data_IF_740764617305
#
_entry.id   IF_740764617305
#
_cell.length_a   1.000
_cell.length_b   1.000
_cell.length_c   1.000
_cell.angle_alpha   90.00
_cell.angle_beta   90.00
_cell.angle_gamma   90.00
#
_symmetry.space_group_name_H-M   'P 1'
#
loop_
_entity.id
_entity.type
_entity.pdbx_description
1 polymer ?
#
# COMPACT_ATOMS: atom_id res chain seq x y z
N UNK A 1 40.88 16.09 40.78
CA UNK A 1 41.85 16.40 41.39
C UNK A 1 41.46 17.96 41.15
N UNK A 2 41.03 19.00 42.09
CA UNK A 2 41.44 19.57 43.10
C UNK A 2 42.85 20.91 42.69
N UNK A 3 41.38 22.13 43.35
CA UNK A 3 42.32 23.85 43.96
C UNK A 3 40.82 23.98 44.62
N UNK A 4 41.03 24.19 45.50
CA UNK A 4 41.10 25.53 46.65
C UNK A 4 39.79 26.34 46.82
N UNK A 5 39.66 26.73 48.16
CA UNK A 5 38.31 26.27 49.37
C UNK A 5 37.89 27.62 49.86
N UNK A 6 36.66 27.24 50.76
CA UNK A 6 36.60 27.47 52.39
C UNK A 6 36.60 29.43 51.97
N UNK A 7 35.42 29.40 52.95
CA UNK A 7 35.72 30.36 54.33
C UNK A 7 34.60 30.86 55.15
N UNK A 8 34.09 30.58 55.95
CA UNK A 8 32.50 30.54 57.12
C UNK A 8 32.72 32.06 57.34
N UNK A 9 31.72 32.44 58.12
CA UNK A 9 31.13 33.22 58.98
C UNK A 9 29.47 33.43 59.24
N UNK A 10 29.17 33.30 60.81
CA UNK A 10 27.84 33.91 61.63
C UNK A 10 26.70 33.38 61.52
N UNK A 11 26.40 32.49 62.14
CA UNK A 11 26.17 32.54 63.98
C UNK A 11 24.94 33.79 64.10
N UNK A 12 23.67 33.24 64.06
CA UNK A 12 22.35 33.58 65.54
C UNK A 12 21.88 35.18 65.33
N UNK A 13 20.64 34.89 65.13
CA UNK A 13 19.90 34.99 66.31
C UNK A 13 18.44 35.53 66.23
N UNK A 14 16.96 34.89 66.04
CA UNK A 14 16.01 35.00 66.93
C UNK A 14 15.89 35.96 67.45
N UNK A 15 14.22 37.37 67.18
CA UNK A 15 12.90 36.78 67.71
C UNK A 15 11.95 38.07 67.63
N UNK A 16 10.90 38.21 67.31
CA UNK A 16 9.84 37.94 67.97
C UNK A 16 8.49 38.27 66.43
N UNK A 17 7.62 37.34 66.48
CA UNK A 17 6.05 37.30 66.51
C UNK A 17 5.13 38.47 66.40
N UNK A 18 4.28 37.86 65.23
CA UNK A 18 2.92 37.90 65.86
C UNK A 18 2.03 36.77 65.25
N UNK A 19 0.93 35.69 66.32
CA UNK A 19 0.41 34.85 65.61
C UNK A 19 -1.01 36.25 65.56
N UNK A 20 -2.46 35.49 65.48
CA UNK A 20 -2.64 33.86 65.75
C UNK A 20 -4.04 33.35 64.75
N UNK A 21 -3.87 31.63 64.98
CA UNK A 21 -5.96 30.95 64.43
C UNK A 21 -5.75 30.56 63.17
N UNK A 22 -5.92 29.24 63.67
CA UNK A 22 -6.39 28.39 62.63
C UNK A 22 -6.69 27.07 62.95
N UNK A 23 -7.40 26.70 63.49
CA UNK A 23 -8.04 25.36 64.42
C UNK A 23 -8.50 24.42 62.61
N UNK A 24 -8.32 22.73 62.87
CA UNK A 24 -8.42 21.76 62.75
C UNK A 24 -9.80 21.22 61.63
N UNK A 25 -9.35 20.17 61.42
CA UNK A 25 -10.36 19.19 60.50
C UNK A 25 -9.54 18.46 58.97
N UNK A 26 -9.09 17.56 59.24
CA UNK A 26 -8.95 16.72 57.96
C UNK A 26 -10.16 16.21 56.51
N UNK A 27 -9.36 16.35 55.65
CA UNK A 27 -10.41 15.77 54.70
C UNK A 27 -9.84 14.52 53.66
N UNK A 28 -10.30 13.49 54.27
CA UNK A 28 -10.93 12.37 53.36
C UNK A 28 -10.71 12.19 51.99
N UNK A 29 -9.24 11.79 51.68
CA UNK A 29 -9.09 11.52 49.92
C UNK A 29 -10.73 10.94 49.70
N UNK A 30 -11.21 11.21 49.18
CA UNK A 30 -12.20 10.57 48.00
C UNK A 30 -11.64 9.94 47.18
N UNK A 31 -11.72 8.54 46.91
CA UNK A 31 -11.64 7.43 45.75
C UNK A 31 -12.15 7.97 44.47
N UNK A 32 -11.60 8.31 43.96
CA UNK A 32 -12.00 8.58 42.89
C UNK A 32 -12.96 7.29 42.12
N UNK A 33 -14.07 6.50 41.84
CA UNK A 33 -14.82 5.51 41.72
C UNK A 33 -14.33 5.53 40.48
N UNK A 34 -14.02 4.76 39.86
CA UNK A 34 -13.83 3.99 38.38
C UNK A 34 -14.99 3.45 38.37
N UNK A 35 -16.24 4.09 37.58
CA UNK A 35 -17.73 3.59 36.77
C UNK A 35 -17.17 2.15 36.52
N UNK A 36 -17.52 1.26 36.17
CA UNK A 36 -17.11 0.44 34.91
C UNK A 36 -17.61 0.89 33.96
N UNK A 37 -16.76 0.58 32.67
CA UNK A 37 -17.17 1.83 31.20
C UNK A 37 -18.35 0.78 31.02
N UNK A 38 -19.62 1.40 31.15
CA UNK A 38 -21.05 0.92 30.11
C UNK A 38 -20.77 0.41 28.76
N UNK A 39 -20.70 -0.90 28.97
CA UNK A 39 -20.68 -0.67 27.19
C UNK A 39 -22.11 -1.02 26.53
N UNK A 40 -22.03 0.20 25.79
CA UNK A 40 -23.27 0.39 25.23
C UNK A 40 -23.36 -0.65 24.04
N UNK A 41 -24.68 -0.95 23.86
CA UNK A 41 -25.12 -1.72 22.81
C UNK A 41 -25.27 -1.09 21.31
N UNK A 42 -23.75 -1.69 20.81
CA UNK A 42 -23.45 -0.92 19.62
C UNK A 42 -24.65 -1.28 18.26
N UNK A 43 -24.79 -2.39 17.99
CA UNK A 43 -26.13 -2.81 17.33
C UNK A 43 -27.33 -1.92 17.71
N UNK A 44 -27.64 -1.58 18.34
CA UNK A 44 -28.84 -0.82 18.75
C UNK A 44 -28.40 0.64 18.33
N UNK A 45 -27.66 0.77 18.56
CA UNK A 45 -26.90 2.36 17.78
C UNK A 45 -26.85 2.39 16.67
N UNK A 46 -26.41 1.30 15.70
CA UNK A 46 -26.21 1.37 14.88
C UNK A 46 -27.89 1.38 13.73
N UNK A 47 -28.52 0.70 14.21
CA UNK A 47 -29.99 0.48 13.87
C UNK A 47 -30.45 1.90 13.92
N UNK A 48 -29.93 2.82 14.69
CA UNK A 48 -30.80 3.90 15.03
C UNK A 48 -30.27 5.14 14.05
N UNK A 49 -28.94 4.60 13.41
CA UNK A 49 -28.41 5.79 12.44
C UNK A 49 -28.28 5.43 11.29
N UNK A 50 -28.88 3.86 11.04
CA UNK A 50 -28.32 3.91 9.29
C UNK A 50 -28.98 4.09 8.75
N UNK A 51 -29.79 5.04 8.37
CA UNK A 51 -30.32 5.65 7.22
C UNK A 51 -29.60 6.94 7.07
N UNK A 52 -28.97 7.54 8.03
CA UNK A 52 -28.04 8.90 8.11
C UNK A 52 -26.87 8.52 7.69
N UNK A 53 -26.41 7.03 8.37
CA UNK A 53 -25.02 6.75 7.72
C UNK A 53 -25.17 6.25 6.56
N UNK A 54 -26.20 5.70 5.61
CA UNK A 54 -26.64 5.74 4.20
C UNK A 54 -26.52 6.86 3.39
N UNK A 55 -27.13 7.69 3.83
CA UNK A 55 -27.34 8.96 2.96
C UNK A 55 -25.92 9.60 2.71
N UNK A 56 -25.24 9.93 4.35
CA UNK A 56 -23.59 10.27 4.46
C UNK A 56 -22.92 9.90 3.72
N UNK A 57 -22.71 8.75 3.59
CA UNK A 57 -22.50 7.92 2.52
C UNK A 57 -22.64 7.86 1.09
N UNK A 58 -23.37 8.65 0.79
CA UNK A 58 -24.15 8.38 -0.76
C UNK A 58 -24.11 7.06 -1.01
N UNK A 59 -24.63 6.48 -0.83
CA UNK A 59 -24.93 5.17 -1.38
C UNK A 59 -25.91 4.77 -1.67
N UNK A 60 -27.08 5.70 -1.59
CA UNK A 60 -28.23 6.30 -2.33
C UNK A 60 -28.18 6.82 -4.25
N UNK A 61 -26.71 7.19 -3.96
CA UNK A 61 -26.37 7.57 -5.30
C UNK A 61 -26.08 6.22 -6.30
N UNK A 62 -25.59 5.49 -5.83
CA UNK A 62 -24.89 4.47 -6.20
C UNK A 62 -25.91 2.89 -6.55
N UNK A 63 -26.24 2.87 -7.66
CA UNK A 63 -27.30 2.06 -8.27
C UNK A 63 -26.66 0.69 -8.03
N UNK A 64 -26.81 0.17 -6.68
CA UNK A 64 -26.75 -1.08 -5.74
C UNK A 64 -27.77 -1.25 -5.29
N UNK A 65 -27.94 -2.63 -5.16
CA UNK A 65 -29.42 -3.67 -4.30
C UNK A 65 -29.40 -2.79 -2.92
N UNK A 66 -30.59 -2.49 -2.89
CA UNK A 66 -30.74 -1.92 -1.21
C UNK A 66 -30.04 -2.48 -0.18
N UNK A 67 -29.95 -3.92 -0.23
CA UNK A 67 -30.01 -4.50 1.30
C UNK A 67 -28.68 -4.72 1.02
N UNK A 68 -27.48 -4.75 -0.34
CA UNK A 68 -26.14 -4.82 0.17
C UNK A 68 -25.63 -3.53 0.79
N UNK A 69 -26.62 -2.50 0.08
CA UNK A 69 -25.62 -0.72 0.39
C UNK A 69 -26.19 -0.43 2.25
N UNK A 70 -26.94 -0.92 2.26
CA UNK A 70 -27.41 -1.27 3.82
C UNK A 70 -26.77 -2.16 4.76
N UNK A 71 -26.59 -3.26 4.39
CA UNK A 71 -25.19 -4.12 4.81
C UNK A 71 -23.87 -3.30 4.71
N UNK A 72 -23.28 -2.65 3.94
CA UNK A 72 -22.37 -1.79 4.05
C UNK A 72 -22.03 -0.92 4.90
N UNK A 73 -23.42 0.06 4.85
CA UNK A 73 -23.46 0.88 6.01
C UNK A 73 -23.61 0.57 7.22
N UNK A 74 -24.17 -1.01 7.30
CA UNK A 74 -24.06 -0.84 9.00
C UNK A 74 -22.62 -1.50 9.46
N UNK A 75 -21.64 -2.03 8.92
CA UNK A 75 -20.63 -2.47 8.75
C UNK A 75 -19.81 -0.78 8.84
N UNK A 76 -20.03 -0.10 8.03
CA UNK A 76 -19.16 1.43 8.31
C UNK A 76 -19.49 2.00 9.53
N UNK A 77 -20.86 1.78 9.89
CA UNK A 77 -21.67 2.50 11.23
C UNK A 77 -21.09 1.65 12.07
N UNK A 78 -20.64 0.59 12.44
CA UNK A 78 -20.08 -0.23 13.44
C UNK A 78 -18.86 -0.16 13.76
N UNK A 79 -17.55 -0.01 12.65
CA UNK A 79 -16.32 0.73 12.19
C UNK A 79 -16.52 2.00 13.16
N UNK A 80 -17.51 2.77 12.94
CA UNK A 80 -17.71 4.27 13.37
C UNK A 80 -17.73 4.08 14.69
N UNK A 81 -18.62 3.28 14.91
CA UNK A 81 -18.87 3.68 16.43
C UNK A 81 -17.84 2.71 17.68
N UNK A 82 -17.11 1.45 16.99
CA UNK A 82 -16.44 0.79 17.54
C UNK A 82 -14.80 1.44 18.56
N UNK A 83 -14.88 2.47 18.56
CA UNK A 83 -13.67 3.88 18.76
C UNK A 83 -14.52 4.47 20.16
N UNK A 84 -15.76 4.17 20.80
CA UNK A 84 -15.86 5.24 21.67
C UNK A 84 -15.95 4.47 22.99
N UNK A 85 -15.99 5.14 23.51
CA UNK A 85 -15.57 4.50 25.31
C UNK A 85 -17.61 4.39 26.31
N UNK A 86 -18.05 5.32 25.20
CA UNK A 86 -19.47 5.38 25.77
C UNK A 86 -20.62 5.90 24.53
N UNK A 87 -21.78 5.93 24.48
CA UNK A 87 -22.55 5.94 23.36
C UNK A 87 -22.66 7.28 22.59
N UNK A 88 -21.91 7.68 21.27
CA UNK A 88 -21.48 8.27 20.75
C UNK A 88 -23.24 9.27 20.55
N UNK A 89 -23.25 10.85 20.13
CA UNK A 89 -24.00 11.55 19.48
C UNK A 89 -23.99 10.64 18.08
N UNK A 90 -25.29 11.20 17.43
CA UNK A 90 -25.40 11.00 16.37
C UNK A 90 -24.34 12.00 14.97
N UNK A 91 -24.54 13.08 15.99
CA UNK A 91 -23.21 14.46 15.19
C UNK A 91 -21.89 13.55 15.23
N UNK A 92 -21.43 13.23 16.19
CA UNK A 92 -20.05 13.03 16.95
C UNK A 92 -19.73 11.24 15.40
N UNK A 93 -20.65 10.40 15.59
CA UNK A 93 -20.76 9.87 14.41
C UNK A 93 -20.80 10.31 13.18
N UNK A 94 -21.39 10.56 12.77
CA UNK A 94 -21.38 11.47 11.43
C UNK A 94 -20.22 12.05 10.89
N UNK A 95 -19.92 13.44 11.86
CA UNK A 95 -18.95 13.83 11.62
C UNK A 95 -17.27 13.14 11.67
N UNK A 96 -17.32 12.10 12.66
CA UNK A 96 -16.31 10.81 12.74
C UNK A 96 -16.28 9.92 10.97
N UNK A 97 -17.43 9.80 10.50
CA UNK A 97 -17.26 9.03 9.06
C UNK A 97 -17.49 10.23 7.85
N UNK A 98 -17.32 11.54 8.57
CA UNK A 98 -17.20 12.90 7.25
C UNK A 98 -15.60 12.72 7.11
N UNK A 99 -15.27 12.83 8.18
CA UNK A 99 -13.39 12.66 8.71
C UNK A 99 -12.76 11.88 8.01
N UNK A 100 -13.51 10.80 8.28
CA UNK A 100 -12.70 9.33 7.18
C UNK A 100 -13.15 9.06 6.35
N UNK A 101 -13.84 9.88 5.48
CA UNK A 101 -14.65 9.47 4.23
C UNK A 101 -13.34 9.12 3.19
N UNK A 102 -12.20 9.50 2.99
CA UNK A 102 -11.77 9.07 2.08
C UNK A 102 -11.18 7.40 2.18
N UNK A 103 -10.98 6.92 3.94
CA UNK A 103 -10.64 5.61 3.83
C UNK A 103 -11.95 4.83 3.71
N UNK A 104 -13.07 5.22 4.34
CA UNK A 104 -14.23 4.62 4.45
C UNK A 104 -14.82 4.46 2.91
N UNK A 105 -14.39 5.29 1.63
CA UNK A 105 -14.38 5.32 0.47
C UNK A 105 -14.30 3.88 -0.03
N UNK A 106 -12.77 3.95 0.12
CA UNK A 106 -11.96 2.65 -0.43
C UNK A 106 -12.52 1.72 0.27
N UNK A 107 -12.67 1.46 1.47
CA UNK A 107 -13.47 0.14 2.15
C UNK A 107 -14.36 0.25 1.15
N UNK A 108 -15.81 0.74 1.13
CA UNK A 108 -16.93 0.40 0.73
C UNK A 108 -16.95 0.17 -0.49
N UNK A 109 -15.68 0.81 -1.43
CA UNK A 109 -15.12 0.01 -2.95
C UNK A 109 -14.98 -1.25 -2.93
N UNK A 110 -14.28 -1.56 -1.82
CA UNK A 110 -13.73 -3.15 -1.50
C UNK A 110 -14.65 -4.22 -1.49
N UNK A 111 -15.78 -3.64 -0.75
CA UNK A 111 -16.90 -4.78 -0.17
C UNK A 111 -18.38 -4.48 -0.99
N UNK A 112 -17.87 -3.63 -2.16
CA UNK A 112 -19.35 -3.21 -3.23
C UNK A 112 -18.46 -4.68 -4.38
N UNK A 113 -17.08 -4.39 -4.59
CA UNK A 113 -16.32 -5.52 -5.26
C UNK A 113 -16.62 -6.82 -4.75
N UNK A 114 -16.72 -7.11 -3.61
CA UNK A 114 -17.01 -8.71 -2.67
C UNK A 114 -18.67 -8.83 -3.09
N UNK A 115 -19.10 -8.21 -2.88
CA UNK A 115 -20.72 -8.28 -2.84
C UNK A 115 -21.55 -8.48 -4.08
N UNK A 116 -20.86 -7.29 -4.83
CA UNK A 116 -21.51 -6.65 -6.40
C UNK A 116 -20.74 -7.58 -7.51
N UNK A 117 -21.21 -8.56 -8.13
CA UNK A 117 -20.10 -9.02 -9.15
C UNK A 117 -20.03 -8.12 -10.51
N UNK A 118 -21.42 -7.71 -10.72
CA UNK A 118 -21.13 -6.62 -11.73
C UNK A 118 -21.68 -5.25 -11.70
N UNK A 119 -20.92 -4.69 -11.29
CA UNK A 119 -21.57 -3.30 -10.60
C UNK A 119 -21.62 -2.01 -11.66
N UNK A 120 -22.81 -1.41 -12.12
CA UNK A 120 -23.59 -0.33 -12.99
C UNK A 120 -22.41 0.44 -13.14
N UNK A 121 -22.56 1.20 -14.30
CA UNK A 121 -21.25 2.04 -14.59
C UNK A 121 -21.31 2.88 -13.52
N UNK A 122 -22.27 3.62 -12.77
CA UNK A 122 -22.09 4.66 -12.05
C UNK A 122 -21.13 3.83 -10.49
N UNK A 123 -21.51 2.66 -10.20
CA UNK A 123 -20.67 1.65 -9.30
C UNK A 123 -19.71 1.90 -9.54
N UNK A 124 -19.37 1.46 -10.70
CA UNK A 124 -17.98 1.14 -11.26
C UNK A 124 -17.10 2.79 -11.05
N UNK A 125 -17.85 3.36 -11.42
CA UNK A 125 -16.53 4.91 -11.35
C UNK A 125 -16.91 5.42 -9.92
N UNK A 126 -17.57 5.09 -9.52
CA UNK A 126 -16.94 5.53 -8.01
C UNK A 126 -16.14 4.40 -7.08
N UNK A 127 -16.36 2.86 -7.28
CA UNK A 127 -15.06 2.38 -7.58
C UNK A 127 -14.06 2.15 -7.21
N UNK A 128 -13.81 3.02 -8.77
CA UNK A 128 -12.34 3.02 -9.13
C UNK A 128 -11.74 4.41 -9.04
N UNK A 129 -12.92 5.49 -8.83
CA UNK A 129 -12.05 6.75 -8.01
C UNK A 129 -11.52 6.41 -7.08
N UNK A 130 -12.32 5.85 -5.88
CA UNK A 130 -12.34 5.95 -4.84
C UNK A 130 -11.48 4.70 -3.98
N UNK A 131 -11.37 3.95 -4.71
CA UNK A 131 -11.01 2.68 -4.16
C UNK A 131 -9.80 2.16 -4.21
N UNK A 132 -8.80 3.08 -4.22
CA UNK A 132 -7.20 3.30 -3.54
C UNK A 132 -7.08 1.89 -4.23
N UNK A 133 -5.90 1.66 -2.69
CA UNK A 133 -5.16 0.68 -2.91
C UNK A 133 -6.13 -1.20 -3.01
N UNK A 134 -7.53 -0.84 -2.27
CA UNK A 134 -8.22 -1.91 -2.16
C UNK A 134 -8.31 -2.78 -3.76
N UNK A 135 -8.91 -1.63 -4.72
CA UNK A 135 -9.05 -2.53 -6.20
C UNK A 135 -8.21 -2.90 -6.88
N UNK A 136 -6.83 -2.85 -6.19
CA UNK A 136 -5.22 -3.38 -7.00
C UNK A 136 -5.26 -4.95 -7.08
N UNK A 137 -6.04 -5.57 -6.01
CA UNK A 137 -6.31 -7.43 -6.63
C UNK A 137 -7.38 -7.39 -7.78
N UNK A 138 -8.81 -6.60 -8.25
CA UNK A 138 -9.53 -6.83 -8.91
C UNK A 138 -9.32 -6.02 -10.22
N UNK A 139 -8.05 -5.71 -10.19
CA UNK A 139 -7.62 -5.02 -11.46
C UNK A 139 -8.10 -5.29 -12.54
N UNK A 140 -7.94 -6.52 -13.09
CA UNK A 140 -7.95 -7.40 -13.87
C UNK A 140 -9.24 -7.64 -14.29
N UNK A 141 -10.47 -7.38 -13.59
CA UNK A 141 -11.81 -7.92 -13.72
C UNK A 141 -12.33 -6.00 -14.01
N UNK A 142 -11.81 -5.01 -13.45
CA UNK A 142 -12.18 -4.05 -13.61
C UNK A 142 -11.81 -3.39 -14.34
N UNK A 143 -10.79 -3.79 -15.10
CA UNK A 143 -10.35 -3.45 -16.37
C UNK A 143 -11.14 -4.28 -17.54
N UNK A 144 -11.24 -4.93 -17.31
CA UNK A 144 -12.78 -6.02 -18.60
C UNK A 144 -13.45 -5.37 -18.17
N UNK A 145 -14.24 -4.60 -17.31
CA UNK A 145 -15.59 -4.10 -17.24
C UNK A 145 -15.66 -2.78 -17.75
N UNK A 146 -14.30 -2.22 -17.56
CA UNK A 146 -14.82 -0.63 -17.97
C UNK A 146 -14.44 -0.44 -19.86
N UNK A 147 -13.40 -1.58 -20.19
CA UNK A 147 -13.45 -2.16 -21.70
C UNK A 147 -14.94 -2.46 -22.31
N UNK A 148 -15.63 -3.46 -21.45
CA UNK A 148 -16.98 -4.11 -22.01
C UNK A 148 -17.82 -2.58 -21.89
N UNK A 149 -17.61 -1.62 -21.19
CA UNK A 149 -18.79 -0.55 -20.97
C UNK A 149 -18.19 0.96 -22.42
N UNK A 150 -16.83 0.83 -23.06
CA UNK A 150 -16.41 1.41 -23.54
C UNK A 150 -15.76 2.65 -23.59
N UNK A 151 -14.82 3.25 -21.49
CA UNK A 151 -14.62 3.77 -21.09
C UNK A 151 -13.41 4.28 -20.81
N UNK A 152 -12.66 4.51 -21.66
CA UNK A 152 -10.96 4.83 -21.22
C UNK A 152 -11.09 5.48 -20.62
N UNK A 153 -11.37 6.26 -20.50
CA UNK A 153 -11.06 7.12 -18.62
C UNK A 153 -10.99 6.62 -17.64
N UNK A 154 -12.15 5.17 -17.40
CA UNK A 154 -11.94 4.64 -16.42
C UNK A 154 -10.83 4.17 -16.66
N UNK A 155 -10.39 3.02 -17.49
CA UNK A 155 -8.79 2.33 -17.85
C UNK A 155 -8.08 3.46 -17.17
N UNK A 156 -8.10 4.58 -18.26
CA UNK A 156 -6.98 5.66 -17.67
C UNK A 156 -6.55 6.09 -15.79
N UNK A 157 -7.57 5.81 -15.15
CA UNK A 157 -7.95 6.00 -13.60
C UNK A 157 -7.22 4.60 -13.06
N UNK A 158 -7.57 3.52 -13.68
CA UNK A 158 -6.72 2.21 -13.13
C UNK A 158 -5.24 2.14 -13.46
N UNK A 159 -4.90 2.47 -14.78
CA UNK A 159 -3.54 2.52 -14.91
C UNK A 159 -3.11 3.67 -13.87
N UNK A 160 -3.28 4.54 -13.61
CA UNK A 160 -3.07 5.31 -12.47
C UNK A 160 -2.71 4.76 -10.78
N UNK A 161 -3.84 4.19 -10.48
CA UNK A 161 -4.06 3.16 -9.62
C UNK A 161 -3.27 2.16 -9.76
N UNK A 162 -2.93 1.56 -10.41
CA UNK A 162 -1.69 0.25 -10.58
C UNK A 162 -0.11 0.79 -10.62
N UNK A 163 -0.29 2.07 -11.17
CA UNK A 163 1.46 2.46 -10.98
C UNK A 163 1.68 3.02 -9.39
N UNK A 164 0.89 3.44 -9.27
CA UNK A 164 0.50 4.18 -7.72
C UNK A 164 1.10 2.85 -6.64
N UNK A 165 -0.11 1.43 -6.46
CA UNK A 165 -0.27 0.72 -6.16
C UNK A 165 0.63 -0.75 -6.35
N UNK A 166 0.45 -1.40 -7.69
CA UNK A 166 0.54 -2.03 -8.33
C UNK A 166 2.06 -2.80 -7.96
N UNK A 167 2.57 -3.79 -9.16
CA UNK A 167 3.18 -4.76 -9.08
C UNK A 167 4.47 -3.25 -9.37
N UNK A 168 5.79 -3.45 -8.67
CA UNK A 168 6.76 -2.40 -9.82
C UNK A 168 7.73 -3.27 -10.08
N UNK A 169 7.98 -2.81 -11.33
CA UNK A 169 9.44 -3.73 -11.95
C UNK A 169 9.06 -3.86 -13.05
N UNK A 170 7.72 -4.48 -13.49
CA UNK A 170 7.30 -4.81 -14.52
C UNK A 170 7.24 -4.29 -15.87
N UNK A 171 7.21 -4.79 -16.83
CA UNK A 171 7.08 -4.27 -18.35
C UNK A 171 5.97 -3.89 -18.48
N UNK A 172 5.75 -2.79 -19.17
CA UNK A 172 4.29 -2.55 -20.03
C UNK A 172 3.66 -2.99 -21.12
N UNK A 173 2.56 -3.56 -20.70
CA UNK A 173 2.01 -4.24 -21.79
C UNK A 173 1.67 -3.17 -22.76
N UNK A 174 1.61 -3.87 -24.26
CA UNK A 174 1.63 -2.96 -25.32
C UNK A 174 0.20 -3.25 -25.16
N UNK A 175 -1.01 -3.81 -24.99
CA UNK A 175 -2.30 -3.91 -25.35
C UNK A 175 -3.10 -3.11 -24.51
N UNK A 176 -2.91 -3.29 -23.62
CA UNK A 176 -3.66 -2.46 -21.70
C UNK A 176 -3.37 -1.32 -21.06
N UNK A 177 -1.86 -1.10 -22.06
CA UNK A 177 -1.24 -0.08 -21.16
C UNK A 177 -0.71 -0.03 -19.62
N UNK A 178 -0.52 -1.11 -19.17
CA UNK A 178 -0.24 -1.47 -17.50
C UNK A 178 0.83 -1.54 -17.48
N UNK A 179 1.99 -1.26 -16.68
CA UNK A 179 3.33 -2.07 -16.45
C UNK A 179 2.88 -3.51 -15.67
N UNK A 180 2.38 -4.56 -16.24
CA UNK A 180 1.91 -5.77 -15.92
C UNK A 180 2.52 -6.67 -16.68
N UNK A 181 3.20 -6.62 -17.80
CA UNK A 181 4.09 -8.09 -18.55
C UNK A 181 4.63 -8.53 -16.92
N UNK A 182 4.45 -9.95 -16.46
CA UNK A 182 5.39 -10.48 -15.87
C UNK A 182 6.19 -11.40 -16.62
N UNK A 183 7.90 -11.83 -15.64
CA UNK A 183 8.31 -12.72 -16.06
C UNK A 183 7.87 -14.04 -17.06
N UNK A 184 6.99 -14.40 -16.70
CA UNK A 184 6.41 -15.59 -17.82
C UNK A 184 6.04 -14.72 -19.29
N UNK A 185 6.31 -13.80 -19.52
CA UNK A 185 5.23 -12.59 -20.54
C UNK A 185 4.46 -12.18 -20.52
N UNK A 186 3.35 -12.80 -19.64
CA UNK A 186 2.35 -13.02 -20.18
C UNK A 186 1.92 -11.31 -18.94
N UNK A 187 0.95 -11.02 -19.72
CA UNK A 187 -0.06 -9.62 -18.95
C UNK A 187 -1.23 -10.49 -17.79
N UNK A 188 -0.91 -9.62 -16.27
CA UNK A 188 -1.46 -10.08 -14.71
C UNK A 188 -3.02 -9.66 -15.44
N UNK A 189 -3.17 -8.04 -15.97
CA UNK A 189 -3.93 -7.46 -16.08
C UNK A 189 -4.87 -8.48 -17.39
N UNK A 190 -4.92 -8.15 -18.45
CA UNK A 190 -5.12 -8.23 -19.56
C UNK A 190 -5.08 -9.68 -20.19
N UNK A 191 -3.96 -10.77 -20.13
CA UNK A 191 -4.15 -12.08 -20.04
C UNK A 191 -3.07 -12.10 -21.80
N UNK A 192 -2.91 -11.00 -22.06
CA UNK A 192 -2.02 -11.01 -23.68
C UNK A 192 -0.58 -11.26 -23.22
N UNK A 193 0.01 -12.28 -24.32
CA UNK A 193 1.46 -12.29 -24.25
C UNK A 193 2.64 -11.71 -25.02
N UNK A 194 4.03 -11.31 -24.82
CA UNK A 194 4.44 -10.96 -25.24
C UNK A 194 5.43 -11.84 -25.90
N UNK A 195 6.49 -11.04 -26.72
CA UNK A 195 7.57 -12.16 -27.63
C UNK A 195 8.79 -11.62 -26.34
N UNK A 196 9.37 -12.40 -25.93
CA UNK A 196 10.92 -12.14 -25.48
C UNK A 196 11.66 -11.15 -25.99
N UNK A 197 11.72 -10.91 -27.44
CA UNK A 197 12.21 -9.78 -28.09
C UNK A 197 11.39 -8.25 -27.85
N UNK A 198 10.19 -8.02 -27.58
CA UNK A 198 10.02 -6.94 -26.76
C UNK A 198 10.20 -6.87 -25.03
N UNK A 199 10.22 -8.04 -24.58
CA UNK A 199 10.62 -7.72 -22.95
C UNK A 199 12.06 -7.36 -23.29
N UNK A 200 12.72 -7.62 -24.56
CA UNK A 200 14.78 -6.95 -24.41
C UNK A 200 14.61 -5.75 -25.05
N UNK A 201 13.95 -5.34 -25.32
CA UNK A 201 13.86 -3.63 -26.41
C UNK A 201 12.98 -3.21 -24.81
N UNK A 202 12.05 -3.37 -24.54
CA UNK A 202 11.20 -2.75 -23.43
C UNK A 202 12.62 -1.97 -22.20
N UNK A 203 12.84 -3.19 -21.24
CA UNK A 203 14.12 -3.32 -20.80
C UNK A 203 15.45 -2.55 -21.30
N UNK A 204 15.67 -2.25 -22.43
CA UNK A 204 17.11 -1.67 -22.94
C UNK A 204 17.85 -2.91 -22.40
N UNK A 205 17.88 -4.13 -22.62
CA UNK A 205 18.94 -5.21 -22.91
C UNK A 205 19.56 -4.98 -22.95
N UNK A 206 20.01 -5.27 -24.04
CA UNK A 206 21.33 -4.64 -25.01
C UNK A 206 22.50 -3.85 -24.61
N UNK A 207 21.52 -2.88 -23.74
CA UNK A 207 23.15 -1.86 -23.73
C UNK A 207 23.49 -2.61 -21.96
N UNK A 208 22.36 -2.77 -21.03
CA UNK A 208 23.16 -3.51 -20.10
C UNK A 208 23.89 -4.56 -19.56
N UNK A 209 23.25 -5.47 -21.07
CA UNK A 209 23.93 -6.82 -21.24
C UNK A 209 25.45 -6.25 -21.20
N UNK A 210 25.66 -5.05 -22.61
CA UNK A 210 27.14 -4.76 -22.35
C UNK A 210 28.16 -4.75 -21.73
N UNK A 211 27.24 -3.51 -20.75
CA UNK A 211 27.74 -3.11 -19.26
C UNK A 211 28.06 -4.17 -18.47
N UNK A 212 27.11 -4.92 -17.93
CA UNK A 212 27.49 -6.34 -17.45
C UNK A 212 28.35 -7.39 -17.65
N UNK A 213 28.61 -7.41 -19.18
CA UNK A 213 30.25 -7.75 -19.65
C UNK A 213 31.44 -7.23 -19.06
N UNK A 214 31.57 -6.17 -18.97
CA UNK A 214 32.82 -5.43 -18.97
C UNK A 214 32.84 -5.56 -17.29
N UNK A 215 31.72 -5.77 -16.51
CA UNK A 215 32.09 -5.76 -14.93
C UNK A 215 32.14 -7.15 -14.19
N UNK A 216 31.54 -7.92 -15.53
CA UNK A 216 31.47 -9.88 -14.99
C UNK A 216 32.40 -9.82 -14.44
N UNK A 217 32.70 -11.06 -13.60
CA UNK A 217 33.51 -12.00 -13.62
C UNK A 217 34.00 -13.18 -14.54
N UNK A 218 35.24 -13.98 -14.95
CA UNK A 218 35.27 -14.76 -15.98
C UNK A 218 34.92 -16.02 -15.73
N UNK A 219 34.26 -16.76 -14.63
CA UNK A 219 33.92 -17.39 -14.25
C UNK A 219 32.45 -16.65 -14.50
N UNK A 220 31.15 -15.85 -13.87
CA UNK A 220 30.09 -15.77 -13.98
C UNK A 220 29.73 -15.33 -15.50
N UNK A 221 30.56 -15.29 -16.46
CA UNK A 221 30.64 -15.39 -18.03
C UNK A 221 30.05 -16.73 -18.25
N UNK A 222 31.35 -17.32 -17.87
CA UNK A 222 31.24 -19.02 -18.31
C UNK A 222 29.61 -19.99 -17.94
N UNK A 223 29.58 -19.27 -16.24
CA UNK A 223 28.01 -20.10 -15.79
C UNK A 223 26.97 -19.50 -16.59
N UNK A 224 26.99 -18.11 -16.98
CA UNK A 224 26.17 -17.63 -18.12
C UNK A 224 25.71 -18.35 -19.82
N UNK A 225 27.33 -18.58 -20.28
CA UNK A 225 27.03 -19.36 -21.18
C UNK A 225 26.80 -20.63 -20.91
N UNK A 226 27.38 -21.69 -19.69
CA UNK A 226 26.27 -23.00 -19.52
C UNK A 226 24.93 -22.48 -19.58
N UNK A 227 24.38 -21.89 -18.77
CA UNK A 227 22.74 -21.84 -18.64
C UNK A 227 22.27 -21.43 -19.59
N UNK A 228 22.77 -20.70 -21.10
CA UNK A 228 22.27 -20.20 -22.16
C UNK A 228 20.90 -19.60 -21.60
N UNK A 229 21.37 -18.58 -20.55
CA UNK A 229 20.15 -17.51 -19.94
C UNK A 229 20.94 -16.34 -18.98
N UNK A 230 20.28 -15.51 -18.98
CA UNK A 230 20.37 -14.74 -17.43
C UNK A 230 18.83 -13.92 -17.20
N UNK A 231 18.99 -13.03 -16.52
CA UNK A 231 18.23 -12.72 -15.67
C UNK A 231 17.98 -11.18 -15.67
N UNK A 232 17.02 -10.25 -16.17
CA UNK A 232 17.06 -9.03 -16.34
C UNK A 232 15.79 -8.22 -15.40
N UNK A 233 16.04 -7.25 -14.69
CA UNK A 233 15.36 -6.23 -14.48
C UNK A 233 15.12 -4.74 -15.04
N UNK A 234 14.93 -3.94 -14.98
CA UNK A 234 14.62 -2.22 -14.98
C UNK A 234 15.94 -1.83 -15.05
N UNK A 235 16.61 -2.17 -14.01
CA UNK A 235 17.76 -1.79 -14.35
C UNK A 235 19.21 -2.36 -14.53
N UNK A 236 19.25 -3.87 -14.26
CA UNK A 236 20.63 -4.45 -14.25
C UNK A 236 20.68 -5.69 -14.80
N UNK A 237 21.29 -6.30 -15.53
CA UNK A 237 21.72 -7.70 -15.49
C UNK A 237 22.05 -8.33 -14.48
N UNK A 238 21.54 -9.75 -14.38
CA UNK A 238 22.09 -10.64 -13.13
C UNK A 238 22.45 -12.42 -13.64
N UNK A 239 23.37 -13.00 -13.32
CA UNK A 239 23.73 -14.41 -13.50
C UNK A 239 22.13 -15.23 -13.45
N UNK A 240 22.36 -16.57 -13.98
CA UNK A 240 21.15 -17.24 -13.43
C UNK A 240 21.11 -17.52 -12.34
N UNK A 241 22.04 -17.36 -11.23
CA UNK A 241 22.16 -18.36 -10.11
C UNK A 241 22.21 -17.17 -9.19
N UNK A 242 21.54 -15.72 -9.26
CA UNK A 242 21.24 -14.59 -8.40
C UNK A 242 19.48 -14.82 -8.02
N UNK A 243 19.02 -15.47 -8.58
CA UNK A 243 17.41 -15.61 -8.00
C UNK A 243 17.19 -15.52 -6.66
N UNK A 244 17.89 -15.52 -5.97
CA UNK A 244 17.14 -15.56 -4.34
C UNK A 244 17.36 -14.15 -3.53
N UNK A 245 17.95 -12.97 -4.10
CA UNK A 245 18.51 -12.29 -3.04
C UNK A 245 18.16 -10.69 -2.98
N UNK A 246 17.39 -10.39 -4.36
CA UNK A 246 17.37 -8.72 -4.85
C UNK A 246 15.44 -8.09 -4.82
N UNK A 247 15.07 -8.03 -3.38
CA UNK A 247 13.81 -7.51 -3.21
C UNK A 247 12.91 -7.23 -4.09
N UNK A 248 12.17 -7.90 -4.53
CA UNK A 248 10.35 -7.23 -4.78
C UNK A 248 10.32 -7.04 -6.21
N UNK A 249 11.37 -6.85 -6.88
CA UNK A 249 11.60 -6.42 -8.49
C UNK A 249 11.46 -7.65 -9.31
N UNK A 250 10.89 -7.37 -10.31
CA UNK A 250 10.48 -8.57 -11.49
C UNK A 250 11.72 -8.78 -12.16
N UNK A 251 12.20 -10.25 -11.93
CA UNK A 251 13.42 -11.23 -12.90
C UNK A 251 12.79 -11.21 -14.07
N UNK A 252 13.41 -10.70 -15.12
CA UNK A 252 12.91 -11.76 -16.63
C UNK A 252 13.64 -12.92 -16.74
N UNK A 253 13.73 -14.05 -17.11
CA UNK A 253 14.65 -14.78 -18.02
C UNK A 253 14.73 -13.98 -19.08
N UNK A 254 15.67 -14.15 -19.62
CA UNK A 254 16.32 -13.50 -21.44
C UNK A 254 17.07 -14.84 -22.01
N UNK A 255 16.82 -15.53 -22.39
CA UNK A 255 17.59 -16.76 -23.71
C UNK A 255 18.93 -15.89 -24.36
N UNK A 256 19.71 -16.36 -24.14
CA UNK A 256 21.30 -16.12 -25.11
C UNK A 256 20.79 -16.28 -26.55
N UNK A 257 20.98 -15.20 -27.48
CA UNK A 257 20.91 -15.22 -28.74
C UNK A 257 22.20 -15.82 -29.06
N UNK A 258 22.27 -16.11 -30.20
CA UNK A 258 24.00 -16.29 -31.20
C UNK A 258 24.71 -15.27 -30.59
N UNK A 259 24.29 -14.02 -31.34
CA UNK A 259 25.36 -12.72 -30.90
C UNK A 259 25.52 -12.04 -29.35
N UNK A 260 24.65 -12.70 -28.26
CA UNK A 260 24.71 -12.10 -27.11
C UNK A 260 25.99 -13.87 -26.78
N UNK A 261 25.77 -14.33 -27.13
CA UNK A 261 26.91 -15.89 -26.90
C UNK A 261 28.50 -15.49 -27.63
N UNK A 262 28.36 -14.46 -28.96
CA UNK A 262 29.25 -14.54 -29.18
C UNK A 262 30.07 -13.22 -28.95
N UNK A 263 29.81 -11.76 -28.27
CA UNK A 263 30.08 -11.56 -27.33
C UNK A 263 30.43 -11.55 -25.75
N UNK A 264 30.00 -12.50 -25.51
CA UNK A 264 30.62 -13.22 -24.07
C UNK A 264 31.68 -13.96 -24.36
N UNK A 265 31.98 -14.80 -25.73
CA UNK A 265 33.03 -15.59 -25.78
C UNK A 265 34.29 -14.64 -26.43
N UNK A 266 34.03 -13.51 -26.98
CA UNK A 266 35.07 -12.33 -27.69
C UNK A 266 35.55 -11.87 -26.03
N UNK A 267 34.69 -11.22 -25.52
CA UNK A 267 35.20 -10.59 -23.61
C UNK A 267 35.89 -11.88 -23.04
N UNK A 268 35.48 -13.21 -22.74
CA UNK A 268 36.26 -14.14 -22.20
C UNK A 268 38.05 -13.80 -22.85
N UNK A 269 37.94 -14.26 -24.07
CA UNK A 269 39.25 -13.89 -24.78
C UNK A 269 39.87 -13.05 -24.30
N UNK A 270 39.34 -11.73 -24.42
CA UNK A 270 40.47 -10.54 -24.62
C UNK A 270 40.51 -10.15 -23.08
N UNK A 271 40.34 -11.16 -22.56
CA UNK A 271 40.63 -11.46 -20.93
C UNK A 271 41.81 -12.19 -20.38
N UNK A 272 41.59 -13.54 -20.70
CA UNK A 272 43.09 -14.69 -20.96
C UNK A 272 43.71 -13.88 -21.71
N UNK A 273 43.67 -13.48 -22.70
CA UNK A 273 45.21 -12.82 -23.53
C UNK A 273 46.51 -11.50 -23.04
N UNK A 274 45.02 -11.29 -22.12
CA UNK A 274 46.07 -10.23 -21.02
C UNK A 274 46.81 -10.40 -19.40
N UNK A 275 47.24 -11.78 -20.06
CA UNK A 275 47.78 -12.14 -18.41
C UNK A 275 49.44 -13.13 -19.37
#
# INVERSE_FOLDING_TARGET
MSSIPSRKRGKRKKEEKEEPKVKDKGKSRKSVSKRPARVFDTSRLVEEVLDQVYATLGLDALDVDREVALRIAREIAELAASGYTSKPSLDALLKKIQRNKAVLNELIASRILELVEKPSLRTLEFVIANGGKAIVRDISRLYKLAREQGRDDLIDALRAVWDKHGVKGLVKCPRCGFNSISPDYSCVVCGYVVSEKYVREELGFNEKFKEYLKTASVAELRTILEARLVLADQKWVYPPRGLSLRGGEALYPIHLTRSDVDLIVNEINSRDIRV
#
